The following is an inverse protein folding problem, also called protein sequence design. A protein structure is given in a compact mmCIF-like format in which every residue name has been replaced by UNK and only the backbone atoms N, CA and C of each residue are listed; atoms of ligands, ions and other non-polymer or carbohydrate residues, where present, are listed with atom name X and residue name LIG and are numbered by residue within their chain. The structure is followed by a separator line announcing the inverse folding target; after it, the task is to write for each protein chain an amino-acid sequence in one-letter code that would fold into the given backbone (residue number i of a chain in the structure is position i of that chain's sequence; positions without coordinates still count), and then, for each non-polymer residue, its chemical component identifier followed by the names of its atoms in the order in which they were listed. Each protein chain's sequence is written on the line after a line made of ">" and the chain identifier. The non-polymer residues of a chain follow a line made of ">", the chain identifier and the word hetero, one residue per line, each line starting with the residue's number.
data_IF_941628070119
#
_entry.id   IF_941628070119
#
_cell.length_a   1.000
_cell.length_b   1.000
_cell.length_c   1.000
_cell.angle_alpha   90.00
_cell.angle_beta   90.00
_cell.angle_gamma   90.00
#
_symmetry.space_group_name_H-M   'P 1'
#
loop_
_entity.id
_entity.type
_entity.pdbx_description
1 polymer ?
#
# COMPACT_ATOMS: atom_id res chain seq x y z
N UNK A 1 -44.58 -17.50 -33.57
CA UNK A 1 -44.87 -17.75 -32.28
C UNK A 1 -43.78 -17.70 -31.19
N UNK A 2 -42.97 -17.37 -31.18
CA UNK A 2 -42.19 -17.41 -29.97
C UNK A 2 -42.54 -17.93 -28.79
N UNK A 3 -42.13 -18.79 -28.18
CA UNK A 3 -42.43 -19.12 -26.76
C UNK A 3 -41.11 -18.83 -25.86
N UNK A 4 -42.20 -17.72 -24.65
CA UNK A 4 -41.38 -16.95 -24.08
C UNK A 4 -41.09 -18.80 -23.02
N UNK A 5 -39.91 -18.23 -22.25
CA UNK A 5 -39.45 -18.75 -21.07
C UNK A 5 -38.03 -17.69 -20.53
N UNK A 6 -38.45 -17.28 -19.25
CA UNK A 6 -37.39 -16.95 -18.40
C UNK A 6 -37.25 -17.84 -17.77
N UNK A 7 -35.93 -18.01 -17.40
CA UNK A 7 -35.26 -19.20 -16.52
C UNK A 7 -34.77 -18.06 -15.49
N UNK A 8 -34.67 -18.63 -14.17
CA UNK A 8 -33.46 -17.52 -13.24
C UNK A 8 -32.22 -18.11 -12.97
N UNK A 9 -31.66 -17.40 -12.31
CA UNK A 9 -29.99 -17.14 -11.78
C UNK A 9 -29.76 -18.29 -10.87
N UNK A 10 -29.30 -18.83 -10.43
CA UNK A 10 -28.36 -19.24 -9.10
C UNK A 10 -27.10 -18.78 -9.00
N UNK A 11 -26.91 -17.63 -9.51
CA UNK A 11 -25.07 -17.37 -9.07
C UNK A 11 -24.74 -17.47 -7.31
N UNK A 12 -25.00 -18.73 -6.71
CA UNK A 12 -24.24 -19.16 -5.30
C UNK A 12 -23.29 -18.36 -5.56
N UNK A 13 -22.53 -17.46 -5.00
CA UNK A 13 -21.65 -16.97 -4.90
C UNK A 13 -20.68 -16.32 -3.88
N UNK A 14 -21.22 -15.93 -2.56
CA UNK A 14 -20.77 -15.66 -1.41
C UNK A 14 -19.48 -15.36 -1.21
N UNK A 15 -18.42 -15.19 -1.76
CA UNK A 15 -17.01 -15.01 -1.33
C UNK A 15 -17.81 -14.20 -0.23
N UNK A 16 -17.21 -14.36 1.17
CA UNK A 16 -16.98 -13.80 2.21
C UNK A 16 -15.22 -13.43 2.38
N UNK A 17 -14.39 -12.81 0.96
CA UNK A 17 -13.57 -12.51 1.56
C UNK A 17 -13.53 -11.26 2.28
N UNK A 18 -13.08 -11.41 3.24
CA UNK A 18 -12.50 -10.18 4.64
C UNK A 18 -12.24 -9.23 3.49
N UNK A 19 -12.37 -7.60 3.69
CA UNK A 19 -12.03 -6.70 3.17
C UNK A 19 -11.15 -6.03 4.54
N UNK A 20 -9.42 -6.82 4.14
CA UNK A 20 -8.64 -6.37 5.51
C UNK A 20 -7.07 -6.40 4.79
N UNK A 21 -7.40 -4.89 3.25
CA UNK A 21 -6.37 -4.13 3.43
C UNK A 21 -6.97 -2.92 2.88
N UNK A 22 -6.81 -2.18 4.13
CA UNK A 22 -5.78 -0.89 4.48
C UNK A 22 -5.54 -0.20 3.12
N UNK A 23 -6.03 0.53 2.90
CA UNK A 23 -5.62 1.80 2.54
C UNK A 23 -3.79 2.06 2.31
N UNK A 24 -4.30 1.85 1.08
CA UNK A 24 -2.42 2.83 0.46
C UNK A 24 -2.87 4.03 -0.78
N UNK A 25 -4.04 4.21 -0.02
CA UNK A 25 -4.09 5.62 -1.35
C UNK A 25 -2.76 6.08 -0.25
N UNK A 26 -1.80 5.94 -1.12
CA UNK A 26 -0.06 6.89 -0.61
C UNK A 26 0.30 5.91 -2.00
N UNK A 27 0.31 6.38 -3.29
CA UNK A 27 1.60 6.86 -4.35
C UNK A 27 1.66 8.19 -3.46
N UNK A 28 2.10 8.37 -2.62
CA UNK A 28 2.97 9.09 -2.31
C UNK A 28 4.58 8.79 -2.74
N UNK A 29 4.40 9.83 -4.08
CA UNK A 29 5.75 9.97 -4.43
C UNK A 29 7.21 9.31 -3.87
N UNK A 30 7.66 8.54 -4.59
CA UNK A 30 9.11 7.61 -3.92
C UNK A 30 10.06 8.61 -3.44
N UNK A 31 9.66 9.41 -2.20
CA UNK A 31 10.08 10.05 -1.42
C UNK A 31 10.50 10.46 -0.47
N UNK A 32 11.19 10.86 0.08
CA UNK A 32 11.73 10.51 1.76
C UNK A 32 11.24 11.67 2.27
N UNK A 33 10.13 11.52 3.62
CA UNK A 33 9.50 12.60 3.76
C UNK A 33 10.43 13.12 4.92
N UNK A 34 10.48 14.66 4.55
CA UNK A 34 10.86 15.56 5.26
C UNK A 34 10.29 15.80 6.95
N UNK A 35 11.25 15.94 7.81
CA UNK A 35 10.03 16.26 9.23
C UNK A 35 9.84 17.57 9.10
N UNK A 36 8.46 17.84 9.64
CA UNK A 36 7.37 19.41 9.24
C UNK A 36 8.08 20.47 10.41
N UNK A 37 8.59 19.74 11.26
CA UNK A 37 9.55 20.36 12.24
C UNK A 37 10.85 21.90 11.88
N UNK A 38 11.57 20.28 11.26
CA UNK A 38 12.50 20.53 10.86
C UNK A 38 13.27 21.23 9.75
N UNK A 39 12.23 20.49 8.60
CA UNK A 39 12.77 20.79 7.10
C UNK A 39 13.74 20.06 6.58
N UNK A 40 14.15 19.06 7.62
CA UNK A 40 15.03 18.04 7.07
C UNK A 40 14.93 16.63 7.34
N UNK A 41 15.05 15.81 6.05
CA UNK A 41 15.40 14.65 5.79
C UNK A 41 16.35 13.91 6.64
N UNK A 42 15.73 13.21 7.74
CA UNK A 42 17.32 12.30 8.64
C UNK A 42 16.95 10.95 7.82
N UNK A 43 16.68 10.41 6.91
CA UNK A 43 16.52 9.26 5.97
C UNK A 43 17.82 8.82 5.63
N UNK A 44 19.02 9.46 5.30
CA UNK A 44 20.89 9.34 5.09
C UNK A 44 21.20 8.85 6.38
N UNK A 45 20.67 9.43 7.20
CA UNK A 45 21.54 8.61 8.93
C UNK A 45 20.79 7.85 9.19
N UNK A 46 19.48 7.37 8.38
CA UNK A 46 18.39 6.86 9.52
C UNK A 46 18.42 5.39 8.60
N UNK A 47 19.46 5.16 7.23
CA UNK A 47 19.18 4.00 6.34
C UNK A 47 19.91 2.83 7.16
N UNK A 48 20.74 2.39 8.32
CA UNK A 48 20.94 1.59 8.63
C UNK A 48 20.00 0.92 9.41
N UNK A 49 18.60 1.71 9.66
CA UNK A 49 17.34 1.03 10.18
C UNK A 49 16.77 0.65 9.08
N UNK A 50 17.05 0.70 7.91
CA UNK A 50 16.25 -0.17 6.90
C UNK A 50 16.88 -1.58 6.89
N UNK A 51 17.77 -2.36 7.73
CA UNK A 51 17.77 -3.66 8.03
C UNK A 51 16.99 -4.08 9.33
N UNK A 52 16.43 -3.19 10.11
CA UNK A 52 16.13 -3.46 11.35
C UNK A 52 14.89 -3.55 11.17
N UNK A 53 13.72 -4.77 11.60
CA UNK A 53 12.47 -5.02 11.44
C UNK A 53 11.82 -3.96 11.86
N UNK A 54 12.52 -3.86 13.32
CA UNK A 54 11.47 -2.92 14.41
C UNK A 54 11.46 -1.64 13.53
N UNK A 55 12.02 -0.80 12.73
CA UNK A 55 11.92 -0.29 11.81
C UNK A 55 11.34 0.05 10.57
N UNK A 56 11.03 -1.00 9.87
CA UNK A 56 10.87 -1.70 8.61
C UNK A 56 9.93 -0.75 8.22
N UNK A 57 8.56 -0.93 8.75
CA UNK A 57 7.76 -0.08 8.65
C UNK A 57 7.26 1.38 8.42
N UNK A 58 8.55 1.77 9.46
CA UNK A 58 8.67 3.54 9.79
C UNK A 58 9.54 3.99 8.85
N UNK A 59 10.45 3.89 8.53
CA UNK A 59 11.10 3.70 7.04
C UNK A 59 10.68 3.34 5.40
N UNK A 60 9.52 2.51 5.54
CA UNK A 60 8.87 2.73 4.50
C UNK A 60 7.92 3.40 4.30
N UNK A 61 7.27 4.37 5.40
CA UNK A 61 6.76 5.29 5.33
C UNK A 61 6.67 6.46 5.18
N UNK A 62 8.24 6.64 5.76
CA UNK A 62 9.32 7.84 6.08
C UNK A 62 10.17 7.78 5.38
N UNK A 63 10.75 7.29 4.75
CA UNK A 63 12.21 7.19 3.95
C UNK A 63 12.18 6.04 2.66
N UNK A 64 11.25 5.87 2.09
CA UNK A 64 11.17 4.67 0.83
C UNK A 64 12.08 5.06 -0.28
N UNK A 65 12.30 5.90 -0.40
CA UNK A 65 13.66 6.32 -1.25
C UNK A 65 14.99 5.98 -0.92
N UNK A 66 15.41 6.52 0.38
CA UNK A 66 16.36 5.88 1.31
C UNK A 66 16.59 4.77 1.37
N UNK A 67 15.40 3.78 1.58
CA UNK A 67 15.77 2.45 1.45
C UNK A 67 15.39 1.67 0.65
N UNK A 68 15.06 2.08 -0.64
CA UNK A 68 15.01 1.54 -1.94
C UNK A 68 13.44 0.70 -2.08
N UNK A 69 12.82 1.27 -1.04
CA UNK A 69 11.51 0.32 -1.43
C UNK A 69 10.19 0.84 -1.60
N UNK A 70 10.36 1.55 -2.40
CA UNK A 70 9.37 2.08 -3.37
C UNK A 70 8.94 1.31 -4.32
N UNK A 71 8.27 0.57 -3.40
CA UNK A 71 7.46 -1.11 -4.17
C UNK A 71 6.82 -0.25 -5.64
N UNK A 72 7.54 -1.06 -6.81
CA UNK A 72 7.14 -1.06 -7.86
C UNK A 72 5.19 -1.17 -8.06
N UNK A 73 4.97 0.17 -7.84
CA UNK A 73 3.57 0.59 -7.92
C UNK A 73 3.62 0.96 -9.99
N UNK A 74 4.14 -0.27 -10.52
CA UNK A 74 4.06 -0.08 -11.98
C UNK A 74 2.38 -1.29 -11.90
#
# INVERSE_FOLDING_TARGET
>A
MPSRKRSPRPGKGHTTAVPSTQSNTAAADCVDLVHPKTGVSDCPKLRYLCDDQQYYELMTEQCPKTCNRCGDAD
#
